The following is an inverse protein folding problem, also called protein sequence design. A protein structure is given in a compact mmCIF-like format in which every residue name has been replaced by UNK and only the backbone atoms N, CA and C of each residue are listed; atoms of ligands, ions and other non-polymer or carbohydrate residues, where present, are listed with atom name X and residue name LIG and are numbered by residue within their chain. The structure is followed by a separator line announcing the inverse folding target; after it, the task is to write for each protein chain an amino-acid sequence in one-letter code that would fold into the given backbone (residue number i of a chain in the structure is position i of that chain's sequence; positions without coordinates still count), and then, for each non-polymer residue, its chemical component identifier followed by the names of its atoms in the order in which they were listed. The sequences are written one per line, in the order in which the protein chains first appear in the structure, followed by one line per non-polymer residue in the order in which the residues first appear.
data_IF_351466756286
#
_entry.id   IF_351466756286
#
_cell.length_a   1.000
_cell.length_b   1.000
_cell.length_c   1.000
_cell.angle_alpha   90.00
_cell.angle_beta   90.00
_cell.angle_gamma   90.00
#
_symmetry.space_group_name_H-M   'P 1'
#
loop_
_entity.id
_entity.type
_entity.pdbx_description
1 polymer ?
#
# COMPACT_ATOMS: atom_id res chain seq x y z
N UNK A 1 -15.53 -23.39 -5.23
CA UNK A 1 -15.91 -24.64 -4.08
C UNK A 1 -14.47 -25.37 -4.20
N UNK A 2 -14.03 -25.70 -4.81
CA UNK A 2 -12.90 -26.79 -4.29
C UNK A 2 -11.74 -26.22 -3.86
N UNK A 3 -11.05 -24.88 -4.37
CA UNK A 3 -10.34 -24.15 -2.99
C UNK A 3 -10.57 -23.70 -2.01
N UNK A 4 -11.94 -23.53 -1.50
CA UNK A 4 -11.96 -23.45 -0.02
C UNK A 4 -12.13 -25.25 0.33
N UNK A 5 -12.94 -26.04 0.22
CA UNK A 5 -12.46 -27.22 0.62
C UNK A 5 -11.00 -27.62 1.00
N UNK A 6 -10.30 -27.42 0.56
CA UNK A 6 -8.72 -27.80 0.44
C UNK A 6 -8.30 -26.94 1.34
N UNK A 7 -8.42 -25.59 1.77
CA UNK A 7 -8.27 -24.93 2.54
C UNK A 7 -8.40 -25.15 4.45
N UNK A 8 -9.87 -25.69 4.02
CA UNK A 8 -10.84 -26.51 5.47
C UNK A 8 -10.20 -27.44 5.45
N UNK A 9 -10.26 -28.31 4.87
CA UNK A 9 -8.94 -29.54 4.98
C UNK A 9 -7.68 -29.36 5.24
N UNK A 10 -6.86 -28.76 4.83
CA UNK A 10 -5.53 -28.18 5.04
C UNK A 10 -5.71 -27.76 6.81
N UNK A 11 -6.24 -26.94 6.85
CA UNK A 11 -6.46 -26.47 8.46
C UNK A 11 -6.52 -27.12 9.25
N UNK A 12 -7.41 -28.11 9.57
CA UNK A 12 -7.90 -29.05 10.16
C UNK A 12 -6.56 -30.23 10.15
N UNK A 13 -5.80 -31.01 9.31
CA UNK A 13 -4.48 -31.23 9.33
C UNK A 13 -3.59 -30.56 10.07
N UNK A 14 -3.75 -29.58 10.04
CA UNK A 14 -2.47 -28.59 10.78
C UNK A 14 -3.06 -28.96 12.16
N UNK A 15 -4.40 -28.08 12.56
CA UNK A 15 -4.59 -28.47 14.01
C UNK A 15 -4.71 -29.57 14.81
N UNK A 16 -4.69 -31.22 13.75
CA UNK A 16 -4.51 -32.10 14.40
C UNK A 16 -2.99 -32.58 14.63
N UNK A 17 -1.84 -31.99 13.74
CA UNK A 17 -0.65 -32.81 14.23
C UNK A 17 -0.60 -31.11 15.21
N UNK A 18 -0.77 -29.86 15.43
CA UNK A 18 -0.74 -29.01 16.77
C UNK A 18 -0.99 -29.68 18.01
N UNK A 19 -2.04 -30.29 17.74
CA UNK A 19 -2.78 -31.23 19.33
C UNK A 19 -2.12 -32.05 19.49
N UNK A 20 -1.09 -33.29 18.50
CA UNK A 20 -0.50 -34.08 18.94
C UNK A 20 0.54 -33.71 18.95
N UNK A 21 1.58 -32.03 18.97
CA UNK A 21 2.34 -31.63 19.60
C UNK A 21 2.42 -31.46 21.04
N UNK A 22 1.32 -30.84 21.04
CA UNK A 22 0.73 -30.57 22.66
C UNK A 22 0.39 -31.32 23.61
N UNK A 23 -0.02 -32.74 22.86
CA UNK A 23 0.27 -33.84 24.02
C UNK A 23 1.54 -34.39 24.59
N UNK A 24 1.12 -34.81 26.29
CA UNK A 24 2.57 -34.85 26.82
C UNK A 24 3.48 -36.50 26.65
N UNK A 25 4.02 -36.03 25.24
CA UNK A 25 4.54 -37.08 24.92
C UNK A 25 6.27 -37.09 24.93
N UNK A 26 7.11 -38.17 25.34
CA UNK A 26 8.50 -38.40 25.30
C UNK A 26 9.09 -37.78 24.09
N UNK A 27 10.44 -37.51 24.81
CA UNK A 27 11.74 -37.08 23.83
C UNK A 27 11.92 -38.17 22.61
N UNK A 28 10.96 -39.76 22.88
CA UNK A 28 11.91 -41.02 22.17
C UNK A 28 10.17 -41.17 21.10
N UNK A 29 8.97 -40.59 21.52
CA UNK A 29 8.28 -41.27 20.59
C UNK A 29 8.05 -39.78 19.46
N UNK A 30 8.28 -38.48 19.76
CA UNK A 30 7.94 -37.07 19.14
C UNK A 30 9.27 -36.86 18.71
N UNK A 31 9.72 -35.98 17.66
CA UNK A 31 11.15 -35.73 17.29
C UNK A 31 11.09 -34.36 17.74
N UNK A 32 12.30 -34.03 18.35
CA UNK A 32 12.73 -32.72 19.40
C UNK A 32 12.02 -31.70 18.46
N UNK A 33 11.89 -30.37 19.81
CA UNK A 33 11.86 -29.48 18.64
C UNK A 33 12.29 -28.86 17.75
N UNK A 34 11.22 -28.65 16.60
CA UNK A 34 11.17 -28.24 15.71
C UNK A 34 10.99 -26.69 15.41
N UNK A 35 11.12 -25.36 16.01
CA UNK A 35 11.25 -24.35 16.07
C UNK A 35 11.15 -24.10 14.19
N UNK A 36 11.98 -24.73 13.50
CA UNK A 36 11.94 -24.17 12.33
C UNK A 36 11.01 -25.04 11.25
N UNK A 37 9.99 -25.17 12.17
CA UNK A 37 8.39 -25.65 10.98
C UNK A 37 7.43 -24.74 12.10
N UNK A 38 7.83 -24.23 13.42
CA UNK A 38 6.74 -23.21 14.05
C UNK A 38 5.96 -24.62 15.05
N UNK A 39 6.63 -25.86 14.88
CA UNK A 39 5.88 -26.60 16.21
C UNK A 39 6.56 -26.48 17.57
N UNK A 40 6.20 -25.87 17.81
CA UNK A 40 7.32 -26.06 19.85
C UNK A 40 6.34 -26.70 20.65
N UNK A 41 7.05 -27.97 21.21
CA UNK A 41 6.71 -28.45 22.46
C UNK A 41 5.87 -27.59 23.57
N UNK A 42 4.96 -27.29 23.65
CA UNK A 42 4.07 -26.13 24.76
C UNK A 42 3.69 -27.66 25.26
N UNK A 43 4.25 -28.06 26.41
CA UNK A 43 3.78 -28.88 27.24
C UNK A 43 2.74 -27.76 28.71
N UNK A 44 1.42 -28.40 28.36
CA UNK A 44 0.64 -27.54 28.87
C UNK A 44 -0.22 -26.05 28.76
N UNK A 45 0.20 -25.57 27.74
CA UNK A 45 -0.32 -24.25 27.37
C UNK A 45 -1.10 -24.33 26.05
N UNK A 46 -2.84 -24.65 26.62
CA UNK A 46 -3.81 -24.72 25.84
C UNK A 46 -4.46 -23.11 24.85
N UNK A 47 -3.24 -22.22 24.75
CA UNK A 47 -3.71 -20.98 24.39
C UNK A 47 -3.44 -20.92 22.68
N UNK A 48 -2.55 -21.51 22.20
CA UNK A 48 -2.04 -21.99 20.74
C UNK A 48 -2.78 -22.59 20.17
N UNK A 49 -3.84 -23.17 20.79
CA UNK A 49 -4.69 -24.58 20.11
C UNK A 49 -6.25 -23.57 20.01
N UNK A 50 -6.79 -22.90 20.55
CA UNK A 50 -7.64 -21.77 20.85
C UNK A 50 -6.98 -20.74 19.88
N UNK A 51 -6.24 -20.50 20.35
CA UNK A 51 -6.09 -19.54 18.29
C UNK A 51 -6.11 -19.99 17.03
N UNK A 52 -5.38 -21.05 17.10
CA UNK A 52 -5.59 -22.02 16.07
C UNK A 52 -7.06 -22.48 15.65
N UNK A 53 -8.00 -23.19 16.69
CA UNK A 53 -8.96 -23.16 16.13
C UNK A 53 -10.08 -22.16 15.75
N UNK A 54 -9.87 -21.10 16.30
CA UNK A 54 -10.52 -19.67 16.22
C UNK A 54 -10.52 -19.28 14.89
N UNK A 55 -9.08 -19.68 14.07
CA UNK A 55 -8.61 -18.96 12.86
C UNK A 55 -9.57 -20.60 11.92
N UNK A 56 -9.82 -21.41 12.28
CA UNK A 56 -10.23 -22.57 11.88
C UNK A 56 -12.02 -22.48 11.17
N UNK A 57 -12.58 -21.96 12.33
CA UNK A 57 -14.11 -21.62 12.48
C UNK A 57 -14.09 -20.70 11.27
N UNK A 58 -13.42 -19.07 11.21
CA UNK A 58 -13.14 -18.92 10.06
C UNK A 58 -13.63 -19.35 8.69
N UNK A 59 -12.68 -20.03 8.40
CA UNK A 59 -12.58 -21.09 6.98
C UNK A 59 -13.54 -21.77 6.93
N UNK A 60 -14.50 -22.40 7.87
CA UNK A 60 -15.48 -22.94 8.00
C UNK A 60 -16.81 -22.45 7.92
N UNK A 61 -16.64 -21.11 8.24
CA UNK A 61 -17.65 -19.95 7.84
C UNK A 61 -17.55 -19.50 6.64
N UNK A 62 -16.78 -19.40 5.74
CA UNK A 62 -16.25 -19.36 4.36
C UNK A 62 -16.64 -20.32 3.45
N UNK A 63 -16.80 -21.73 3.71
CA UNK A 63 -16.93 -23.14 3.21
C UNK A 63 -18.84 -22.83 2.99
N UNK A 64 -19.66 -23.06 4.58
CA UNK A 64 -20.56 -22.51 4.69
C UNK A 64 -21.37 -21.62 3.85
N UNK A 65 -21.04 -20.19 3.78
CA UNK A 65 -21.52 -19.39 2.79
C UNK A 65 -21.57 -19.55 1.39
N UNK A 66 -19.99 -20.12 1.07
CA UNK A 66 -19.90 -20.55 -0.62
C UNK A 66 -20.82 -22.07 -1.18
N UNK A 67 -21.07 -22.81 -0.05
CA UNK A 67 -22.36 -23.91 -0.48
C UNK A 67 -23.22 -23.54 -0.55
N UNK A 68 -23.75 -22.26 0.36
CA UNK A 68 -25.33 -21.93 0.29
C UNK A 68 -25.37 -20.61 -0.54
N UNK A 69 -24.70 -20.27 -1.03
CA UNK A 69 -24.98 -19.30 -2.02
C UNK A 69 -25.31 -19.79 -3.39
N UNK A 70 -25.16 -21.07 -3.82
CA UNK A 70 -25.56 -21.79 -4.76
C UNK A 70 -26.94 -21.26 -5.16
N UNK A 71 -27.31 -20.75 -5.94
CA UNK A 71 -28.88 -20.01 -6.20
C UNK A 71 -29.87 -20.85 -5.72
N UNK A 72 -30.40 -20.96 -5.07
CA UNK A 72 -31.96 -20.93 -4.70
C UNK A 72 -32.79 -20.42 -6.22
N UNK A 73 -33.06 -21.04 -7.16
CA UNK A 73 -34.05 -20.71 -8.11
C UNK A 73 -35.11 -19.58 -7.83
N UNK A 74 -34.66 -18.53 -8.96
CA UNK A 74 -36.10 -17.56 -9.15
C UNK A 74 -37.15 -17.53 -8.30
N UNK A 75 -37.49 -16.34 -7.67
CA UNK A 75 -38.19 -15.37 -7.42
C UNK A 75 -37.62 -14.02 -7.96
N UNK A 76 -39.31 -13.98 -8.83
CA UNK A 76 -39.55 -12.52 -9.54
C UNK A 76 -39.52 -11.67 -8.94
N UNK A 77 -38.97 -11.00 -8.83
CA UNK A 77 -38.79 -9.43 -8.16
C UNK A 77 -38.16 -8.20 -9.55
N UNK A 78 -38.00 -8.83 -10.44
CA UNK A 78 -37.06 -7.85 -11.84
C UNK A 78 -38.32 -6.72 -11.46
N UNK A 79 -39.21 -6.29 -11.42
CA UNK A 79 -39.57 -5.27 -11.92
C UNK A 79 -39.56 -3.60 -10.95
N UNK A 80 -39.42 -4.07 -9.50
CA UNK A 80 -38.88 -3.07 -8.73
C UNK A 80 -37.59 -2.81 -8.30
N UNK A 81 -36.75 -3.84 -8.66
CA UNK A 81 -35.59 -3.86 -8.73
C UNK A 81 -34.43 -2.97 -9.57
N UNK A 82 -34.98 -3.22 -10.72
CA UNK A 82 -34.37 -3.01 -12.40
C UNK A 82 -34.13 -1.28 -12.35
N UNK A 83 -35.37 -0.39 -11.61
CA UNK A 83 -35.60 0.87 -11.89
C UNK A 83 -34.25 1.20 -10.34
N UNK A 84 -34.80 0.85 -9.52
CA UNK A 84 -33.45 0.92 -8.36
C UNK A 84 -32.24 1.06 -9.50
N UNK A 85 -31.30 -0.05 -9.31
CA UNK A 85 -30.48 -0.51 -10.05
C UNK A 85 -29.75 0.00 -11.23
N UNK A 86 -30.75 0.76 -11.93
CA UNK A 86 -30.16 2.03 -12.68
C UNK A 86 -29.22 2.74 -12.05
N UNK A 87 -30.23 3.41 -10.81
CA UNK A 87 -29.57 5.27 -10.23
C UNK A 87 -28.27 4.21 -9.35
N UNK A 88 -28.22 2.88 -8.62
CA UNK A 88 -26.91 2.08 -8.35
C UNK A 88 -25.84 2.06 -9.47
N UNK A 89 -26.35 1.76 -10.59
CA UNK A 89 -25.28 1.65 -11.50
C UNK A 89 -24.14 2.77 -12.01
N UNK A 90 -25.13 3.82 -11.65
CA UNK A 90 -24.93 5.53 -12.29
C UNK A 90 -23.79 5.60 -11.38
N UNK A 91 -24.25 5.46 -9.52
CA UNK A 91 -23.75 5.95 -8.95
C UNK A 91 -22.07 5.25 -8.65
N UNK A 92 -22.14 3.81 -8.54
CA UNK A 92 -21.11 2.97 -8.64
C UNK A 92 -19.91 3.38 -9.69
N UNK A 93 -20.90 4.03 -11.24
CA UNK A 93 -19.55 4.61 -12.30
C UNK A 93 -18.81 6.02 -11.46
N UNK A 94 -19.52 6.78 -10.41
CA UNK A 94 -18.80 7.80 -9.96
C UNK A 94 -17.79 7.25 -8.79
N UNK A 95 -18.33 6.76 -8.19
CA UNK A 95 -17.62 6.12 -6.99
C UNK A 95 -16.54 5.50 -7.06
N UNK A 96 -16.45 5.00 -8.48
CA UNK A 96 -15.26 4.42 -8.98
C UNK A 96 -14.31 5.32 -9.34
N UNK A 97 -14.66 6.41 -10.10
CA UNK A 97 -14.08 7.34 -10.44
C UNK A 97 -13.55 7.94 -9.29
N UNK A 98 -14.16 8.61 -8.16
CA UNK A 98 -13.51 9.03 -7.11
C UNK A 98 -12.52 8.56 -5.97
N UNK A 99 -13.26 6.84 -5.72
CA UNK A 99 -12.62 6.48 -5.29
C UNK A 99 -11.27 6.15 -5.75
N UNK A 100 -10.81 5.92 -7.00
CA UNK A 100 -9.71 5.27 -7.60
C UNK A 100 -8.43 6.78 -7.76
N UNK A 101 -9.04 7.91 -7.61
CA UNK A 101 -8.07 9.27 -7.11
C UNK A 101 -7.70 9.24 -5.97
N UNK A 102 -8.71 8.97 -4.42
CA UNK A 102 -8.59 8.94 -3.57
C UNK A 102 -6.99 7.90 -3.21
N UNK A 103 -7.40 6.68 -4.11
CA UNK A 103 -6.97 5.52 -3.39
C UNK A 103 -5.30 5.13 -3.51
N UNK A 104 -4.99 6.17 -4.80
CA UNK A 104 -3.75 6.56 -5.10
C UNK A 104 -2.75 7.32 -4.57
N UNK A 105 -3.75 8.77 -3.66
CA UNK A 105 -3.56 9.22 -2.51
C UNK A 105 -2.97 8.61 -1.34
N UNK A 106 -3.93 7.87 -0.66
CA UNK A 106 -3.73 7.04 -0.11
C UNK A 106 -2.60 5.58 0.20
N UNK A 107 -1.99 5.45 -0.99
CA UNK A 107 -0.87 4.38 -1.41
C UNK A 107 0.17 5.48 -0.41
N UNK A 108 0.11 6.54 -1.62
CA UNK A 108 1.41 7.27 -1.13
C UNK A 108 1.62 8.01 0.06
N UNK A 109 0.55 8.03 0.84
CA UNK A 109 0.39 8.58 1.99
C UNK A 109 1.14 7.04 2.86
N UNK A 110 0.88 6.03 2.87
CA UNK A 110 1.04 4.51 3.52
C UNK A 110 2.30 4.26 3.46
N UNK A 111 2.99 4.80 2.24
CA UNK A 111 4.42 4.74 1.76
C UNK A 111 5.50 5.61 2.54
N UNK A 112 4.73 6.49 2.73
CA UNK A 112 5.60 7.84 3.35
C UNK A 112 5.52 7.39 4.96
N UNK A 113 4.28 7.08 5.24
CA UNK A 113 4.42 6.92 6.81
C UNK A 113 4.94 5.50 7.18
N UNK A 114 5.11 4.45 6.42
CA UNK A 114 5.44 3.32 6.84
C UNK A 114 7.36 3.77 6.45
N UNK A 115 7.98 4.76 5.56
CA UNK A 115 9.38 5.10 5.34
C UNK A 115 9.51 5.75 6.80
N UNK A 116 8.77 7.26 7.28
CA UNK A 116 8.99 8.06 8.10
C UNK A 116 8.63 7.29 9.11
N UNK A 117 7.85 6.53 10.08
CA UNK A 117 7.73 5.87 11.32
C UNK A 117 8.80 5.10 11.80
N UNK A 118 9.59 5.21 12.94
CA UNK A 118 10.11 4.73 13.65
C UNK A 118 11.82 5.08 13.83
N UNK A 119 12.13 4.33 15.03
CA UNK A 119 13.81 4.79 15.39
C UNK A 119 15.15 4.89 14.38
N UNK A 120 15.19 3.85 14.04
CA UNK A 120 16.29 3.52 13.16
C UNK A 120 16.21 3.26 11.62
N UNK A 121 17.09 3.94 11.12
CA UNK A 121 16.95 4.03 9.45
C UNK A 121 17.16 2.52 8.71
N UNK A 122 16.22 1.87 8.26
CA UNK A 122 17.11 0.79 7.12
C UNK A 122 16.24 0.90 6.14
N UNK A 123 16.97 -0.31 4.68
CA UNK A 123 17.05 -0.02 3.64
C UNK A 123 15.15 -0.13 3.29
N UNK A 124 14.55 -0.97 3.36
CA UNK A 124 13.50 -1.03 3.40
C UNK A 124 12.33 0.49 3.87
N UNK A 125 12.77 1.10 4.80
CA UNK A 125 11.95 2.97 4.71
C UNK A 125 13.07 3.44 3.66
N UNK A 126 13.66 3.81 3.17
CA UNK A 126 14.60 4.32 2.65
C UNK A 126 13.93 4.02 0.96
N UNK A 127 13.98 2.49 0.91
CA UNK A 127 13.21 1.97 -1.23
C UNK A 127 11.57 2.67 -0.70
N UNK A 128 10.58 2.25 0.59
CA UNK A 128 9.37 2.81 0.48
C UNK A 128 9.12 4.49 0.11
N UNK A 129 10.37 5.30 1.04
CA UNK A 129 10.38 6.54 0.72
C UNK A 129 10.48 7.06 -0.76
N UNK A 130 12.06 6.32 -1.31
CA UNK A 130 12.00 6.19 -2.83
C UNK A 130 10.61 6.11 -4.07
N UNK A 131 9.91 4.91 -3.51
CA UNK A 131 8.97 4.62 -3.98
C UNK A 131 7.90 5.34 -4.10
N UNK A 132 7.62 6.27 -2.89
CA UNK A 132 6.13 7.59 -2.44
C UNK A 132 6.85 8.69 -3.09
N UNK A 133 8.26 8.79 -3.24
CA UNK A 133 8.92 10.16 -3.71
C UNK A 133 8.93 10.31 -5.30
N UNK A 134 9.16 8.86 -5.77
CA UNK A 134 8.99 8.29 -7.77
C UNK A 134 7.55 8.56 -8.10
N UNK A 135 6.55 8.22 -6.78
CA UNK A 135 5.35 8.03 -7.25
C UNK A 135 4.71 9.85 -7.70
N UNK A 136 4.86 10.31 -6.54
CA UNK A 136 4.99 11.76 -6.58
C UNK A 136 5.47 12.38 -7.99
N UNK A 137 6.54 12.51 -8.29
CA UNK A 137 7.47 12.75 -9.48
C UNK A 137 6.57 12.27 -10.52
N UNK A 138 6.58 11.24 -10.76
CA UNK A 138 5.43 10.70 -12.37
C UNK A 138 4.10 11.34 -11.81
N UNK A 139 3.81 11.72 -10.74
CA UNK A 139 1.77 12.24 -10.84
C UNK A 139 2.26 13.36 -11.21
N UNK A 140 3.49 14.43 -11.46
CA UNK A 140 3.87 16.06 -11.99
C UNK A 140 4.26 15.87 -13.35
N UNK A 141 4.64 14.59 -13.93
CA UNK A 141 4.38 14.46 -15.32
C UNK A 141 3.34 14.46 -15.76
N UNK A 142 3.94 14.12 -17.64
CA UNK A 142 2.48 14.35 -19.00
C UNK A 142 1.25 13.56 -18.18
N UNK A 143 -0.01 13.76 -18.30
CA UNK A 143 -0.97 12.83 -17.78
C UNK A 143 -1.20 11.11 -18.60
N UNK A 144 -0.91 11.74 -20.13
CA UNK A 144 -0.66 10.13 -20.91
C UNK A 144 0.32 8.96 -20.23
N UNK A 145 1.72 9.63 -20.40
CA UNK A 145 2.69 8.71 -20.34
C UNK A 145 2.69 8.26 -18.54
N UNK A 146 2.13 9.13 -18.12
CA UNK A 146 2.31 8.70 -16.68
C UNK A 146 1.47 7.82 -15.54
N UNK A 147 0.20 7.09 -16.68
CA UNK A 147 -0.73 6.23 -16.67
C UNK A 147 0.11 4.72 -16.65
N UNK A 148 0.79 4.51 -17.72
CA UNK A 148 1.12 3.60 -18.42
C UNK A 148 2.48 3.17 -17.37
N UNK A 149 3.15 4.25 -16.97
CA UNK A 149 4.48 4.06 -16.08
C UNK A 149 4.52 3.80 -14.72
N UNK A 150 2.91 4.27 -14.31
CA UNK A 150 2.76 3.68 -12.50
C UNK A 150 2.19 2.79 -12.58
N UNK A 151 1.40 2.16 -13.09
CA UNK A 151 0.95 0.95 -13.71
C UNK A 151 2.03 -0.11 -13.42
N UNK A 152 2.99 -0.03 -14.07
CA UNK A 152 4.27 -0.92 -14.28
C UNK A 152 5.17 -0.51 -12.90
N UNK A 153 5.07 0.56 -12.48
CA UNK A 153 5.64 0.50 -10.90
C UNK A 153 5.04 0.00 -9.77
N UNK A 154 4.03 -0.27 -10.16
CA UNK A 154 3.31 -0.72 -8.86
C UNK A 154 3.36 -2.26 -8.72
N UNK A 155 3.51 -2.52 -10.55
CA UNK A 155 3.92 -3.94 -10.09
C UNK A 155 4.67 -4.76 -9.97
N UNK A 156 6.37 -3.85 -10.19
CA UNK A 156 7.79 -3.80 -9.40
C UNK A 156 7.61 -3.58 -8.08
N UNK A 157 6.47 -2.91 -7.52
CA UNK A 157 6.81 -2.37 -6.27
C UNK A 157 5.91 -3.92 -5.32
N UNK A 158 4.90 -4.32 -5.67
CA UNK A 158 4.44 -5.66 -5.47
C UNK A 158 5.11 -6.72 -5.43
N UNK A 159 5.61 -6.39 -6.43
CA UNK A 159 7.07 -7.86 -6.59
C UNK A 159 8.05 -7.56 -5.77
N UNK A 160 8.60 -6.27 -5.47
CA UNK A 160 9.17 -6.11 -4.49
C UNK A 160 9.15 -6.49 -3.10
N UNK A 161 8.01 -6.21 -3.24
CA UNK A 161 7.57 -6.18 -1.39
C UNK A 161 7.09 -7.68 -1.30
N UNK A 162 6.59 -8.61 -2.33
CA UNK A 162 6.51 -10.20 -2.16
C UNK A 162 8.09 -10.65 -1.60
N UNK A 163 9.06 -10.06 -2.19
CA UNK A 163 10.63 -11.09 -1.94
C UNK A 163 10.60 -10.33 -0.33
N UNK A 164 10.49 -9.31 -0.44
CA UNK A 164 11.20 -8.78 1.37
C UNK A 164 9.96 -9.71 2.18
N UNK A 165 9.03 -10.06 2.00
CA UNK A 165 7.54 -10.89 2.80
C UNK A 165 8.20 -12.02 3.15
N UNK A 166 8.94 -12.60 1.45
CA UNK A 166 9.72 -14.08 1.87
C UNK A 166 11.00 -14.02 2.67
N UNK A 167 11.84 -12.88 2.66
CA UNK A 167 13.17 -12.87 3.35
C UNK A 167 12.99 -12.45 4.79
N UNK A 168 11.81 -11.59 5.11
CA UNK A 168 11.86 -11.06 6.29
C UNK A 168 11.15 -13.04 6.76
N UNK A 169 10.32 -13.36 6.35
CA UNK A 169 9.10 -14.66 6.88
C UNK A 169 10.06 -15.96 6.93
N UNK A 170 11.27 -16.12 6.15
CA UNK A 170 12.13 -17.23 6.14
C UNK A 170 13.45 -17.06 6.87
N UNK A 171 13.30 -15.55 7.56
CA UNK A 171 15.13 -15.23 8.27
C UNK A 171 14.08 -15.62 9.67
N UNK A 172 13.06 -15.91 10.10
CA UNK A 172 12.57 -16.08 11.28
C UNK A 172 12.96 -17.68 11.82
N UNK A 173 13.24 -18.90 10.70
CA UNK A 173 13.63 -20.01 10.87
C UNK A 173 15.35 -20.05 10.99
N UNK A 174 15.83 -20.70 12.13
CA UNK A 174 16.98 -20.44 12.50
C UNK A 174 18.32 -21.13 11.43
N UNK A 175 17.42 -22.26 10.81
CA UNK A 175 17.57 -23.00 9.99
C UNK A 175 18.33 -22.80 8.42
N UNK A 176 16.90 -21.93 8.82
CA UNK A 176 17.07 -20.99 6.69
C UNK A 176 17.99 -20.15 7.04
N UNK A 177 18.16 -19.33 8.40
CA UNK A 177 18.58 -17.95 8.66
C UNK A 177 20.00 -18.48 8.18
N UNK A 178 20.81 -19.28 8.53
CA UNK A 178 22.12 -19.97 8.76
C UNK A 178 22.14 -19.93 6.96
N UNK A 179 21.23 -20.15 5.64
CA UNK A 179 21.34 -19.65 4.48
C UNK A 179 21.52 -18.66 4.12
N UNK A 180 20.48 -17.63 4.35
CA UNK A 180 20.30 -16.26 4.17
C UNK A 180 21.74 -15.84 4.56
N UNK A 181 22.53 -15.71 5.98
CA UNK A 181 23.95 -15.68 6.67
C UNK A 181 25.18 -15.64 5.41
N UNK A 182 24.70 -16.87 4.34
CA UNK A 182 25.93 -16.97 3.23
C UNK A 182 25.39 -16.53 2.01
N UNK A 183 24.62 -16.22 2.09
CA UNK A 183 23.98 -15.64 0.89
C UNK A 183 24.14 -14.29 1.01
N UNK A 184 24.13 -13.29 2.01
CA UNK A 184 23.70 -11.75 2.33
C UNK A 184 24.75 -11.05 3.30
N UNK A 185 25.65 -10.37 2.94
CA UNK A 185 26.80 -9.80 4.14
C UNK A 185 26.37 -9.37 4.94
N UNK A 186 26.73 -9.44 6.02
CA UNK A 186 26.19 -8.81 7.18
C UNK A 186 25.99 -7.37 7.26
N UNK A 187 26.83 -6.73 6.32
CA UNK A 187 26.32 -5.45 6.01
C UNK A 187 25.20 -5.05 5.43
N UNK A 188 24.22 -5.82 4.69
CA UNK A 188 23.76 -5.57 4.26
C UNK A 188 22.44 -6.25 5.07
N UNK A 189 22.79 -7.21 6.24
CA UNK A 189 21.81 -7.73 6.44
C UNK A 189 21.46 -6.54 7.88
N UNK A 190 22.27 -6.09 8.39
CA UNK A 190 22.42 -4.98 9.37
C UNK A 190 21.56 -4.07 8.41
N UNK A 191 22.19 -3.83 7.73
CA UNK A 191 21.27 -2.47 6.89
C UNK A 191 19.49 -2.59 7.10
N UNK A 192 19.42 -3.79 6.56
CA UNK A 192 17.83 -4.34 6.38
C UNK A 192 17.26 -4.38 7.75
N UNK A 193 17.88 -4.72 8.86
CA UNK A 193 17.90 -5.15 10.26
C UNK A 193 17.26 -5.97 10.48
N UNK A 194 17.31 -7.26 9.56
CA UNK A 194 16.16 -8.60 10.27
C UNK A 194 16.40 -9.10 11.26
N UNK A 195 17.42 -8.33 12.53
CA UNK A 195 17.46 -8.44 13.41
C UNK A 195 16.36 -8.00 14.62
N UNK A 196 15.92 -6.63 14.20
CA UNK A 196 14.69 -5.95 15.09
C UNK A 196 13.57 -6.78 14.23
N UNK A 197 13.59 -7.40 13.33
CA UNK A 197 12.44 -7.55 12.36
C UNK A 197 11.73 -8.91 13.47
N UNK A 198 12.81 -9.80 13.09
CA UNK A 198 12.71 -11.13 14.02
C UNK A 198 11.86 -10.82 15.57
N UNK A 199 12.32 -9.88 16.37
CA UNK A 199 11.69 -9.19 17.85
C UNK A 199 10.57 -8.77 17.61
N UNK A 200 9.62 -8.23 16.31
CA UNK A 200 8.71 -7.25 15.86
C UNK A 200 8.15 -7.93 14.73
N UNK A 201 7.91 -9.45 14.42
CA UNK A 201 8.25 -10.07 13.18
C UNK A 201 6.17 -9.75 12.45
N UNK A 202 5.68 -9.66 13.96
CA UNK A 202 3.89 -9.66 13.43
C UNK A 202 3.74 -8.10 12.64
N UNK A 203 4.40 -7.09 12.99
CA UNK A 203 4.65 -5.86 13.05
C UNK A 203 4.54 -5.50 11.21
N UNK A 204 6.40 -5.76 11.37
CA UNK A 204 7.02 -6.17 10.19
C UNK A 204 6.58 -6.48 8.85
N UNK A 205 5.54 -7.78 9.37
CA UNK A 205 4.74 -8.53 7.97
C UNK A 205 3.41 -7.77 7.69
N UNK A 206 2.94 -7.18 8.79
CA UNK A 206 1.40 -6.54 9.01
C UNK A 206 1.81 -5.37 7.91
N UNK A 207 2.87 -4.37 8.12
CA UNK A 207 2.88 -3.62 7.43
C UNK A 207 3.21 -3.98 5.93
N UNK A 208 4.13 -4.76 5.50
CA UNK A 208 4.38 -5.55 4.33
C UNK A 208 3.51 -5.59 3.51
N UNK A 209 2.27 -6.45 4.33
CA UNK A 209 1.10 -7.03 3.89
C UNK A 209 0.29 -6.31 3.23
N UNK A 210 0.42 -4.99 4.33
CA UNK A 210 -0.99 -3.90 4.25
C UNK A 210 -0.30 -3.27 2.73
N UNK A 211 0.78 -2.78 2.23
CA UNK A 211 1.12 -2.24 1.27
C UNK A 211 1.01 -3.25 -0.15
N UNK A 212 1.50 -4.16 -0.30
CA UNK A 212 0.84 -5.43 -0.97
C UNK A 212 -0.88 -5.51 -1.39
N UNK A 213 -1.68 -5.46 -0.40
CA UNK A 213 -3.22 -5.55 -0.33
C UNK A 213 -3.26 -4.09 -1.01
N UNK A 214 -3.01 -3.22 -0.42
CA UNK A 214 -3.72 -1.72 -1.32
C UNK A 214 -3.08 -1.64 -2.29
N UNK A 215 -1.80 -1.85 -2.86
CA UNK A 215 -1.81 -1.70 -4.35
C UNK A 215 -2.30 -2.87 -5.26
N UNK A 216 -2.65 -3.74 -4.73
CA UNK A 216 -3.24 -4.88 -5.37
C UNK A 216 -4.41 -4.40 -5.52
N UNK A 217 -5.66 -3.59 -4.53
CA UNK A 217 -6.55 -2.99 -4.78
C UNK A 217 -6.63 -1.75 -5.98
N UNK A 218 -5.60 -1.24 -5.70
CA UNK A 218 -5.01 -0.45 -6.64
C UNK A 218 -5.42 -0.52 -7.77
N UNK A 219 -4.65 -1.83 -8.49
CA UNK A 219 -4.29 -2.25 -9.85
C UNK A 219 -5.92 -2.29 -10.24
N UNK A 220 -6.52 -3.02 -9.61
CA UNK A 220 -8.06 -3.38 -9.91
C UNK A 220 -8.70 -2.63 -10.54
N UNK A 221 -8.94 -1.52 -9.11
CA UNK A 221 -9.64 -0.50 -9.35
C UNK A 221 -9.34 0.45 -10.30
N UNK A 222 -8.30 0.85 -10.66
CA UNK A 222 -7.69 1.41 -12.18
C UNK A 222 -7.86 0.92 -13.40
N UNK A 223 -7.67 -0.73 -13.20
CA UNK A 223 -8.19 -1.48 -14.70
C UNK A 223 -9.80 -1.68 -14.50
N UNK A 224 -10.47 -1.40 -14.19
CA UNK A 224 -11.85 -1.36 -14.08
C UNK A 224 -12.10 0.52 -14.31
N UNK A 225 -11.39 1.24 -14.31
CA UNK A 225 -12.07 2.66 -14.18
C UNK A 225 -11.40 2.72 -15.97
N UNK A 226 -10.51 2.35 -16.30
CA UNK A 226 -9.66 2.58 -17.67
C UNK A 226 -10.76 2.10 -18.60
N UNK A 227 -11.51 1.15 -18.52
CA UNK A 227 -12.35 -0.08 -19.13
C UNK A 227 -13.81 0.84 -19.59
N UNK A 228 -13.79 2.18 -18.28
CA UNK A 228 -15.38 2.46 -18.33
C UNK A 228 -15.36 4.08 -18.82
N UNK A 229 -14.04 4.36 -19.36
CA UNK A 229 -13.94 5.83 -20.32
C UNK A 229 -14.21 5.76 -21.74
N UNK A 230 -14.29 4.85 -22.26
CA UNK A 230 -14.74 4.35 -23.42
C UNK A 230 -16.31 4.62 -23.52
N UNK A 231 -17.46 4.46 -23.12
CA UNK A 231 -18.46 4.64 -22.97
C UNK A 231 -20.01 5.76 -23.08
N UNK A 232 -19.29 6.29 -22.03
CA UNK A 232 -20.47 7.54 -21.90
C UNK A 232 -20.21 9.14 -22.69
N UNK A 233 -20.95 9.39 -23.19
CA UNK A 233 -21.39 10.55 -23.95
C UNK A 233 -22.44 11.26 -21.93
N UNK A 234 -22.35 12.42 -21.74
CA UNK A 234 -22.53 13.15 -20.65
C UNK A 234 -24.19 13.95 -20.43
N UNK A 235 -25.42 13.62 -20.58
CA UNK A 235 -26.36 14.09 -20.20
C UNK A 235 -27.38 13.69 -19.57
N UNK A 236 -27.61 15.12 -18.44
CA UNK A 236 -28.77 14.90 -17.68
C UNK A 236 -28.67 13.83 -16.70
N UNK A 237 -29.47 14.17 -15.37
CA UNK A 237 -29.69 13.33 -13.95
C UNK A 237 -28.86 14.10 -12.96
N UNK A 238 -28.74 14.59 -12.60
CA UNK A 238 -28.72 15.08 -10.98
C UNK A 238 -29.85 16.39 -10.59
N UNK A 239 -31.28 16.02 -10.68
CA UNK A 239 -32.17 17.46 -10.47
C UNK A 239 -32.28 17.31 -8.38
N UNK A 240 -31.40 17.24 -7.81
CA UNK A 240 -30.91 17.67 -6.65
C UNK A 240 -30.32 19.08 -6.32
N UNK A 241 -31.25 19.97 -5.66
CA UNK A 241 -30.65 21.57 -5.37
C UNK A 241 -29.69 21.32 -4.05
N UNK A 242 -29.26 20.58 -3.28
CA UNK A 242 -28.53 20.16 -2.51
C UNK A 242 -26.98 19.44 -3.40
N UNK A 243 -26.77 18.78 -4.17
CA UNK A 243 -26.02 18.26 -5.13
C UNK A 243 -25.53 19.17 -6.27
N UNK A 244 -26.20 20.28 -6.64
CA UNK A 244 -26.04 21.47 -7.49
C UNK A 244 -25.22 22.85 -6.09
N UNK A 245 -25.92 22.30 -5.33
CA UNK A 245 -24.92 23.48 -4.43
C UNK A 245 -23.64 22.90 -4.18
N UNK A 246 -23.35 21.68 -4.08
CA UNK A 246 -22.31 21.02 -3.64
C UNK A 246 -21.10 21.28 -4.66
N UNK A 247 -21.81 21.08 -6.18
CA UNK A 247 -21.23 21.30 -7.32
C UNK A 247 -20.97 22.93 -7.40
N UNK A 248 -21.96 23.64 -7.51
CA UNK A 248 -21.44 25.19 -7.20
C UNK A 248 -20.05 25.35 -6.12
N UNK A 249 -20.23 25.26 -5.30
CA UNK A 249 -19.35 25.49 -4.34
C UNK A 249 -17.77 24.95 -4.94
N UNK A 250 -17.88 23.38 -5.15
CA UNK A 250 -16.79 22.87 -5.17
C UNK A 250 -16.21 23.74 -6.62
N UNK A 251 -17.01 23.68 -7.72
CA UNK A 251 -16.29 24.78 -8.92
C UNK A 251 -16.25 26.06 -8.60
N UNK A 252 -16.73 26.63 -7.56
CA UNK A 252 -16.37 27.61 -7.34
C UNK A 252 -14.95 27.72 -5.92
N UNK A 253 -14.88 26.31 -5.59
CA UNK A 253 -13.78 26.28 -4.58
C UNK A 253 -12.12 25.96 -6.02
N UNK A 254 -12.93 25.07 -6.63
CA UNK A 254 -12.02 24.72 -7.78
C UNK A 254 -11.37 25.99 -8.67
N UNK A 255 -12.07 27.10 -8.85
CA UNK A 255 -11.75 28.03 -9.61
C UNK A 255 -10.69 28.69 -8.99
N UNK A 256 -11.27 29.29 -7.59
CA UNK A 256 -10.39 29.78 -6.77
C UNK A 256 -8.82 29.56 -6.61
N UNK A 257 -9.13 28.12 -6.21
CA UNK A 257 -7.28 27.62 -6.27
C UNK A 257 -7.18 27.65 -7.68
N UNK A 258 -7.25 27.36 -8.90
CA UNK A 258 -6.83 27.61 -10.12
C UNK A 258 -6.27 28.68 -10.44
N UNK A 259 -6.91 29.76 -10.16
CA UNK A 259 -6.49 31.29 -9.98
C UNK A 259 -5.50 31.23 -8.86
N UNK A 260 -5.38 30.97 -8.06
CA UNK A 260 -4.29 31.43 -6.79
C UNK A 260 -3.60 30.24 -6.17
N UNK A 261 -3.41 29.24 -7.08
CA UNK A 261 -2.31 27.81 -7.04
C UNK A 261 -0.99 28.59 -6.85
N UNK A 262 -0.63 29.54 -7.62
CA UNK A 262 1.04 29.40 -7.79
C UNK A 262 0.90 30.18 -6.92
N UNK A 263 0.50 31.60 -6.80
CA UNK A 263 0.60 32.48 -5.65
C UNK A 263 1.37 31.88 -4.30
N UNK A 264 0.10 30.63 -3.66
CA UNK A 264 0.31 30.18 -2.53
C UNK A 264 1.48 28.90 -2.67
N UNK A 265 1.94 28.44 -3.68
CA UNK A 265 3.00 27.19 -3.89
C UNK A 265 4.45 28.52 -3.77
N UNK A 266 4.07 29.54 -4.20
CA UNK A 266 5.57 30.47 -4.18
C UNK A 266 5.70 30.98 -2.83
N UNK A 267 4.30 31.34 -2.31
CA UNK A 267 4.72 32.31 -0.65
C UNK A 267 5.49 30.66 0.33
N UNK A 268 4.40 29.74 0.03
CA UNK A 268 5.50 28.56 1.03
C UNK A 268 6.82 28.00 0.70
N UNK A 269 6.97 27.90 -0.92
CA UNK A 269 8.40 27.74 -0.89
C UNK A 269 9.33 28.81 -0.60
N UNK A 270 9.04 30.27 -0.05
CA UNK A 270 9.88 31.55 -0.24
C UNK A 270 9.80 30.98 1.77
N UNK A 271 8.90 30.70 2.46
CA UNK A 271 8.71 30.62 3.73
C UNK A 271 10.10 29.34 4.26
N UNK A 272 9.98 28.16 3.39
CA UNK A 272 10.94 27.43 3.78
C UNK A 272 12.16 27.42 3.33
N UNK A 273 12.33 28.35 2.31
CA UNK A 273 13.72 28.72 2.25
C UNK A 273 14.13 29.24 2.83
N UNK A 274 14.20 30.39 3.64
CA UNK A 274 13.73 31.49 4.75
C UNK A 274 14.34 30.39 5.96
N UNK A 275 13.94 29.12 6.39
CA UNK A 275 14.24 29.06 7.64
C UNK A 275 15.06 27.79 7.08
N UNK A 276 15.71 27.36 6.02
CA UNK A 276 16.36 26.26 5.96
C UNK A 276 17.90 27.04 5.98
N UNK A 277 18.97 25.99 6.76
CA UNK A 277 20.21 26.36 6.88
C UNK A 277 20.93 25.86 5.71
N UNK A 278 20.57 25.15 4.86
CA UNK A 278 21.29 24.15 3.83
C UNK A 278 21.18 25.47 2.91
N UNK A 279 22.91 25.83 3.02
CA UNK A 279 23.67 26.57 1.91
C UNK A 279 23.18 26.37 0.45
N UNK A 280 24.21 25.60 -0.42
CA UNK A 280 24.13 25.85 -1.55
C UNK A 280 22.84 25.33 -2.51
N UNK A 281 22.20 24.44 -1.99
CA UNK A 281 20.64 23.59 -2.49
C UNK A 281 19.52 25.24 -2.21
N UNK A 282 18.95 25.50 -1.09
CA UNK A 282 18.60 26.58 -0.60
C UNK A 282 18.69 27.73 -1.41
N UNK A 283 19.99 28.11 -1.64
CA UNK A 283 20.41 29.67 -2.86
C UNK A 283 19.49 28.96 -4.65
N UNK A 284 20.12 27.39 -4.15
CA UNK A 284 19.15 27.21 -5.93
C UNK A 284 18.07 26.56 -5.70
N UNK A 285 16.97 26.54 -4.84
CA UNK A 285 15.65 26.49 -4.66
C UNK A 285 15.12 28.16 -4.58
N UNK A 286 15.94 29.23 -4.22
CA UNK A 286 15.58 30.71 -4.04
C UNK A 286 15.69 30.78 -5.58
N UNK A 287 16.63 30.80 -5.83
CA UNK A 287 16.72 31.59 -7.15
C UNK A 287 16.05 31.27 -8.54
N UNK A 288 15.53 29.64 -8.35
CA UNK A 288 14.74 29.44 -9.36
C UNK A 288 13.36 29.88 -8.87
N UNK A 289 12.69 30.35 -7.70
CA UNK A 289 11.60 30.59 -7.22
C UNK A 289 11.42 32.10 -7.70
N UNK A 290 13.05 33.08 -7.80
CA UNK A 290 12.67 34.07 -7.85
C UNK A 290 12.06 33.94 -9.48
N UNK A 291 13.13 33.24 -10.29
CA UNK A 291 13.11 32.83 -11.82
C UNK A 291 11.64 33.05 -11.94
N UNK A 292 11.40 31.53 -11.20
CA UNK A 292 9.77 31.32 -11.44
C UNK A 292 8.83 32.54 -11.90
N UNK A 293 9.03 33.35 -10.63
CA UNK A 293 7.43 33.99 -10.44
C UNK A 293 7.78 35.75 -11.93
N UNK A 294 9.20 35.35 -12.64
CA UNK A 294 9.04 36.33 -13.80
C UNK A 294 8.48 35.85 -14.66
N UNK A 295 8.52 34.97 -14.83
CA UNK A 295 8.04 34.18 -16.66
C UNK A 295 6.53 34.04 -16.59
N UNK A 296 6.33 33.73 -17.77
CA UNK A 296 4.82 33.35 -18.25
C UNK A 296 4.40 31.59 -17.99
N UNK A 297 2.88 31.74 -17.37
CA UNK A 297 2.64 30.36 -16.69
C UNK A 297 3.06 29.00 -17.69
N UNK A 298 3.08 29.34 -18.60
CA UNK A 298 3.65 27.79 -19.34
C UNK A 298 5.13 27.63 -18.72
N UNK A 299 6.03 28.15 -18.27
CA UNK A 299 7.56 28.09 -17.77
C UNK A 299 7.41 28.12 -16.05
N UNK A 300 6.83 28.58 -15.75
CA UNK A 300 6.28 28.64 -14.53
C UNK A 300 6.43 26.93 -13.97
N UNK A 301 4.85 26.04 -14.65
CA UNK A 301 5.03 24.73 -14.55
C UNK A 301 6.24 24.10 -14.73
N UNK A 302 7.24 24.24 -15.69
CA UNK A 302 8.40 23.60 -15.79
C UNK A 302 8.86 23.61 -14.82
N UNK A 303 9.08 25.41 -14.10
CA UNK A 303 10.33 25.16 -13.19
C UNK A 303 10.15 24.31 -11.91
N UNK A 304 8.52 24.29 -11.61
CA UNK A 304 7.58 23.92 -10.62
C UNK A 304 8.38 22.43 -10.54
N UNK A 305 8.43 21.79 -11.80
CA UNK A 305 8.67 20.56 -11.71
C UNK A 305 10.15 20.23 -11.63
N UNK A 306 10.52 21.04 -11.96
CA UNK A 306 12.41 20.79 -12.19
C UNK A 306 12.81 20.88 -10.25
N UNK A 307 12.00 22.09 -9.38
CA UNK A 307 12.00 22.11 -8.40
C UNK A 307 11.87 20.83 -7.49
N UNK A 308 10.45 20.55 -8.17
CA UNK A 308 10.04 18.99 -7.13
C UNK A 308 10.76 17.77 -7.56
N UNK A 309 11.36 17.61 -8.70
CA UNK A 309 12.16 16.64 -8.79
C UNK A 309 14.01 16.55 -8.40
N UNK A 310 14.42 18.19 -8.22
CA UNK A 310 15.12 18.44 -7.33
C UNK A 310 15.21 18.05 -5.69
N UNK A 311 13.89 18.39 -5.14
CA UNK A 311 13.28 18.50 -3.43
C UNK A 311 13.31 16.94 -3.92
N UNK A 312 12.72 16.18 -4.34
CA UNK A 312 12.74 14.32 -4.17
C UNK A 312 14.11 13.59 -3.80
N UNK A 313 14.90 14.18 -5.22
CA UNK A 313 16.38 13.56 -5.17
C UNK A 313 17.01 14.35 -4.01
N UNK A 314 16.87 15.50 -3.36
CA UNK A 314 17.59 15.83 -2.39
C UNK A 314 16.88 15.02 -0.76
N UNK A 315 16.06 15.45 -0.71
CA UNK A 315 15.14 14.30 0.38
C UNK A 315 15.87 12.46 0.67
N UNK A 316 16.08 12.06 -0.65
CA UNK A 316 16.95 10.82 -0.82
C UNK A 316 18.30 10.71 -0.35
N UNK A 317 18.97 11.66 -1.25
CA UNK A 317 20.65 12.05 -0.51
C UNK A 317 20.70 12.32 0.92
N UNK A 318 19.69 13.26 1.88
CA UNK A 318 19.81 13.10 2.82
C UNK A 318 19.57 12.08 3.90
N UNK A 319 18.19 11.07 3.94
CA UNK A 319 17.75 9.67 3.94
C UNK A 319 19.17 8.68 3.55
N UNK A 320 19.94 8.44 2.86
CA UNK A 320 21.03 7.53 2.20
C UNK A 320 22.10 8.19 3.23
N UNK A 321 22.43 9.22 3.93
CA UNK A 321 23.30 9.89 4.34
C UNK A 321 23.15 9.36 6.00
N UNK A 322 21.73 9.22 6.39
CA UNK A 322 21.31 8.91 7.70
C UNK A 322 21.44 6.88 8.04
N UNK A 323 22.12 6.30 6.92
CA UNK A 323 22.36 5.03 7.11
C UNK A 323 23.44 5.11 8.04
N UNK A 324 23.48 4.03 8.64
CA UNK A 324 24.56 3.82 9.30
C UNK A 324 25.84 3.07 8.76
N UNK A 325 26.82 3.81 8.44
CA UNK A 325 27.79 2.86 8.04
C UNK A 325 28.88 3.06 9.21
N UNK A 326 28.85 1.53 9.35
CA UNK A 326 29.69 0.80 10.15
C UNK A 326 30.31 -0.21 9.21
#
# INVERSE_FOLDING_TARGET
SLFSLCLVWYAVLLLIIQYIYCMDLTDEELAPDREDIGFNKQRGDSSPILIKSLITVVFWAALYVNISTKPKSEVDVSDIWELKFDKIIRLRKYITRALSQIWFALIILLLLAIGLLGPNMHITRILSMLFALLFCALNQTNSSISLTIRSILCIILIVCSTIMLIIVYTYHFNTIAKFWDFVIPDNIKNMIDLKSMKRDTFTSITKLTLVVIALSIYINLFYNSTTVESSVEFSSIVDDVFLNWIHSVLTFVHKYLNIHKLDFIWLTMGVCILQSNTGLIGFLCFNLTIFGMCFPNRVQVIILRCISILLSGFILVFMLYQLPTN
#
